data_IF_387408604806
#
_entry.id   IF_387408604806
#
_cell.length_a   1.000
_cell.length_b   1.000
_cell.length_c   1.000
_cell.angle_alpha   90.00
_cell.angle_beta   90.00
_cell.angle_gamma   90.00
#
_symmetry.space_group_name_H-M   'P 1'
#
loop_
_entity.id
_entity.type
_entity.pdbx_description
1 polymer ?
#
# COMPACT_ATOMS: atom_id res chain seq x y z
N UNK A 1 28.54 47.73 8.74
CA UNK A 1 29.17 46.48 7.60
C UNK A 1 28.79 45.10 8.45
N UNK A 2 27.76 44.65 8.98
CA UNK A 2 26.96 44.18 8.16
C UNK A 2 27.52 42.36 8.18
N UNK A 3 26.71 42.04 9.09
CA UNK A 3 27.01 40.35 9.12
C UNK A 3 25.83 39.73 8.01
N UNK A 4 26.21 39.05 6.89
CA UNK A 4 25.56 38.39 6.15
C UNK A 4 24.82 37.32 6.23
N UNK A 5 23.66 37.27 6.48
CA UNK A 5 22.51 36.36 6.64
C UNK A 5 21.88 36.11 5.46
N UNK A 6 21.73 35.07 4.80
CA UNK A 6 20.68 34.42 4.35
C UNK A 6 20.67 32.56 3.02
N UNK A 7 19.60 31.98 3.36
CA UNK A 7 20.17 31.20 2.84
C UNK A 7 18.85 29.79 3.57
N UNK A 8 17.26 30.43 3.93
CA UNK A 8 16.56 29.36 4.18
C UNK A 8 15.34 29.53 2.97
N UNK A 9 14.79 28.86 2.65
CA UNK A 9 13.45 28.44 1.57
C UNK A 9 12.67 28.93 1.82
N UNK A 10 11.67 28.87 0.25
CA UNK A 10 9.88 28.72 -0.31
C UNK A 10 9.68 27.45 -0.50
N UNK A 11 9.18 26.89 0.56
CA UNK A 11 8.14 25.87 -0.12
C UNK A 11 6.96 25.92 0.48
N UNK A 12 6.48 26.67 -0.59
CA UNK A 12 5.04 27.45 -0.92
C UNK A 12 3.96 26.05 0.29
N UNK A 13 3.68 26.55 1.10
CA UNK A 13 2.05 25.65 1.46
C UNK A 13 1.16 25.69 0.89
N UNK A 14 0.39 24.56 0.38
CA UNK A 14 -0.74 24.68 -0.31
C UNK A 14 -1.50 24.66 1.01
N UNK A 15 -2.49 25.76 1.20
CA UNK A 15 -3.88 25.64 2.41
C UNK A 15 -4.68 24.57 2.18
N UNK A 16 -5.02 23.61 2.91
CA UNK A 16 -6.10 22.72 3.40
C UNK A 16 -7.20 23.03 2.21
N UNK A 17 -7.76 24.08 2.24
CA UNK A 17 -9.03 24.61 1.42
C UNK A 17 -8.85 24.53 -0.01
N UNK A 18 -7.45 24.85 -0.26
CA UNK A 18 -7.54 24.41 -1.51
C UNK A 18 -7.16 23.34 -2.36
N UNK A 19 -6.86 22.30 -1.28
CA UNK A 19 -7.22 20.84 -2.02
C UNK A 19 -8.42 20.49 -2.13
N UNK A 20 -8.80 20.62 -0.60
CA UNK A 20 -10.31 19.85 -0.76
C UNK A 20 -11.55 20.56 -1.85
N UNK A 21 -11.20 21.82 -2.27
CA UNK A 21 -12.06 22.70 -3.45
C UNK A 21 -11.21 22.12 -5.03
N UNK A 22 -9.99 21.56 -4.57
CA UNK A 22 -9.92 21.32 -6.07
C UNK A 22 -10.54 19.66 -6.30
N UNK A 23 -10.14 18.61 -5.09
CA UNK A 23 -10.81 17.58 -4.73
C UNK A 23 -12.12 16.98 -5.47
N UNK A 24 -12.62 17.63 -4.40
CA UNK A 24 -14.14 17.24 -4.40
C UNK A 24 -14.73 17.34 -5.64
N UNK A 25 -14.86 18.03 -6.71
CA UNK A 25 -15.15 18.27 -7.98
C UNK A 25 -14.88 16.50 -8.29
N UNK A 26 -13.52 16.33 -8.35
CA UNK A 26 -13.42 15.19 -9.13
C UNK A 26 -14.03 14.10 -8.81
N UNK A 27 -14.17 13.89 -7.06
CA UNK A 27 -14.85 13.22 -6.18
C UNK A 27 -16.65 12.61 -6.80
N UNK A 28 -16.90 14.01 -7.12
CA UNK A 28 -18.35 13.96 -7.73
C UNK A 28 -18.17 13.48 -8.99
N UNK A 29 -17.84 13.78 -10.29
CA UNK A 29 -17.57 13.32 -11.28
C UNK A 29 -17.36 11.56 -11.67
N UNK A 30 -16.73 11.30 -10.58
CA UNK A 30 -16.41 9.77 -10.48
C UNK A 30 -17.57 9.21 -10.05
N UNK A 31 -18.61 9.64 -8.72
CA UNK A 31 -19.75 9.34 -8.09
C UNK A 31 -20.41 9.41 -9.38
N UNK A 32 -20.87 10.07 -10.00
CA UNK A 32 -21.49 10.61 -11.25
C UNK A 32 -21.31 9.54 -12.31
N UNK A 33 -20.39 9.42 -12.86
CA UNK A 33 -20.12 7.43 -13.25
C UNK A 33 -20.40 6.79 -12.86
N UNK A 34 -20.40 6.70 -11.82
CA UNK A 34 -20.86 5.49 -10.61
C UNK A 34 -22.51 4.99 -11.09
N UNK A 35 -22.85 5.67 -10.59
CA UNK A 35 -24.27 6.48 -10.69
C UNK A 35 -24.71 5.71 -12.23
N UNK A 36 -24.17 6.40 -13.56
CA UNK A 36 -24.47 6.35 -14.82
C UNK A 36 -24.15 5.25 -15.38
N UNK A 37 -23.11 4.01 -14.69
CA UNK A 37 -22.87 2.87 -14.96
C UNK A 37 -23.82 1.66 -14.32
N UNK A 38 -24.72 2.39 -13.31
CA UNK A 38 -25.55 1.51 -12.46
C UNK A 38 -26.83 1.98 -12.21
N UNK A 39 -27.12 2.98 -13.52
CA UNK A 39 -28.15 3.18 -14.52
C UNK A 39 -28.68 2.83 -15.80
N UNK A 40 -27.65 2.48 -16.12
CA UNK A 40 -27.08 1.87 -17.61
C UNK A 40 -27.42 0.34 -17.78
N UNK A 41 -26.64 -0.38 -16.43
CA UNK A 41 -26.94 -1.77 -15.87
C UNK A 41 -28.43 -1.90 -15.86
N UNK A 42 -28.73 -1.12 -14.62
CA UNK A 42 -30.85 -1.45 -14.54
C UNK A 42 -31.49 -1.59 -16.13
N UNK A 43 -31.12 -0.23 -17.10
CA UNK A 43 -32.04 -0.16 -18.40
C UNK A 43 -31.32 -1.42 -18.99
N UNK A 44 -30.02 -2.16 -19.33
CA UNK A 44 -29.75 -2.95 -19.84
C UNK A 44 -31.00 -4.50 -19.39
N UNK A 45 -30.62 -4.76 -17.93
CA UNK A 45 -31.29 -5.59 -17.63
C UNK A 45 -32.76 -5.59 -17.56
N UNK A 46 -33.74 -4.35 -17.46
CA UNK A 46 -34.98 -4.07 -17.80
C UNK A 46 -34.84 -4.30 -19.02
N UNK A 47 -34.77 -3.82 -20.62
CA UNK A 47 -34.85 -4.41 -21.74
C UNK A 47 -34.79 -5.57 -22.10
N UNK A 48 -33.77 -6.28 -21.29
CA UNK A 48 -33.42 -8.08 -21.70
C UNK A 48 -34.71 -8.80 -20.64
N UNK A 49 -35.64 -8.09 -19.80
CA UNK A 49 -36.82 -8.43 -19.48
C UNK A 49 -37.78 -7.92 -20.66
N UNK A 50 -37.93 -7.33 -20.73
CA UNK A 50 -38.85 -6.48 -22.01
C UNK A 50 -39.01 -7.42 -23.44
N UNK A 51 -37.35 -7.75 -23.47
CA UNK A 51 -37.83 -8.32 -25.00
C UNK A 51 -37.82 -10.22 -25.16
N UNK A 52 -37.86 -10.35 -23.79
CA UNK A 52 -38.54 -12.12 -23.61
C UNK A 52 -39.76 -12.03 -23.33
N UNK A 53 -40.79 -10.92 -24.22
CA UNK A 53 -42.36 -10.68 -23.60
C UNK A 53 -43.57 -12.11 -22.84
N UNK A 54 -42.76 -12.98 -22.75
CA UNK A 54 -43.66 -13.91 -22.39
C UNK A 54 -43.50 -14.47 -20.65
N UNK A 55 -42.32 -13.76 -20.26
CA UNK A 55 -41.70 -14.37 -18.96
C UNK A 55 -42.19 -13.57 -18.33
N UNK A 56 -43.01 -13.51 -16.89
CA UNK A 56 -42.83 -12.68 -15.98
C UNK A 56 -41.75 -12.77 -15.51
N UNK A 57 -41.61 -11.45 -14.76
CA UNK A 57 -40.40 -11.35 -13.53
C UNK A 57 -40.14 -12.11 -12.52
N UNK A 58 -39.08 -12.74 -12.11
CA UNK A 58 -38.84 -13.72 -11.13
C UNK A 58 -39.32 -12.60 -9.98
N UNK A 59 -39.42 -13.32 -8.83
CA UNK A 59 -39.60 -12.50 -7.85
C UNK A 59 -38.05 -12.39 -7.11
N UNK A 60 -37.35 -13.12 -7.49
CA UNK A 60 -35.84 -12.52 -7.54
C UNK A 60 -35.23 -11.36 -8.16
N UNK A 61 -36.08 -11.42 -9.60
CA UNK A 61 -35.95 -10.33 -10.52
C UNK A 61 -36.05 -9.41 -10.03
N UNK A 62 -37.32 -8.91 -9.65
CA UNK A 62 -38.09 -7.98 -8.59
C UNK A 62 -37.33 -7.24 -7.63
N UNK A 63 -36.61 -8.23 -7.14
CA UNK A 63 -36.03 -7.89 -6.37
C UNK A 63 -34.79 -7.03 -6.39
N UNK A 64 -34.12 -7.87 -7.07
CA UNK A 64 -32.89 -7.22 -7.72
C UNK A 64 -33.22 -5.88 -8.15
N UNK A 65 -34.14 -5.77 -9.20
CA UNK A 65 -34.04 -4.67 -9.51
C UNK A 65 -34.78 -3.42 -8.46
N UNK A 66 -35.39 -3.76 -7.64
CA UNK A 66 -35.81 -2.73 -6.47
C UNK A 66 -33.89 -2.74 -5.51
N UNK A 67 -33.53 -3.56 -5.49
CA UNK A 67 -32.49 -3.38 -4.40
C UNK A 67 -31.55 -2.37 -5.30
N UNK A 68 -31.33 -2.10 -6.44
CA UNK A 68 -30.62 -1.44 -7.41
C UNK A 68 -31.21 -0.26 -7.38
N UNK A 69 -32.64 -0.58 -7.70
CA UNK A 69 -33.10 1.25 -7.44
C UNK A 69 -32.85 1.84 -6.05
N UNK A 70 -32.74 1.21 -4.96
CA UNK A 70 -32.69 1.67 -3.40
C UNK A 70 -31.20 2.13 -3.67
N UNK A 71 -29.78 1.53 -4.11
CA UNK A 71 -28.94 1.86 -4.20
C UNK A 71 -28.63 3.22 -4.76
N UNK A 72 -29.19 3.40 -6.27
CA UNK A 72 -29.24 4.35 -7.15
C UNK A 72 -30.09 5.96 -6.44
N UNK A 73 -30.69 5.20 -5.50
CA UNK A 73 -31.79 6.46 -4.42
C UNK A 73 -30.67 6.78 -3.51
N UNK A 74 -30.16 6.22 -3.32
CA UNK A 74 -29.30 6.34 -1.87
C UNK A 74 -27.93 7.07 -2.47
N UNK A 75 -27.35 6.98 -3.76
CA UNK A 75 -26.39 6.97 -4.51
C UNK A 75 -26.61 8.75 -5.30
N UNK A 76 -28.14 9.10 -5.24
CA UNK A 76 -28.30 10.68 -5.60
C UNK A 76 -28.50 11.39 -4.08
N UNK A 77 -28.99 10.85 -3.33
CA UNK A 77 -28.73 11.62 -1.67
C UNK A 77 -27.67 11.87 -1.57
N UNK A 78 -26.39 10.85 -1.46
CA UNK A 78 -25.05 11.25 -1.55
C UNK A 78 -24.35 12.27 -2.29
N UNK A 79 -24.72 12.41 -3.70
CA UNK A 79 -24.81 13.25 -4.75
C UNK A 79 -25.10 14.98 -4.08
N UNK A 80 -26.36 14.77 -3.98
CA UNK A 80 -26.96 15.98 -3.87
C UNK A 80 -26.53 16.44 -2.30
N UNK A 81 -25.94 15.77 -1.50
CA UNK A 81 -25.38 16.13 -0.04
C UNK A 81 -23.83 16.64 -0.21
N UNK A 82 -23.37 16.36 -1.45
CA UNK A 82 -22.09 16.68 -1.54
C UNK A 82 -22.13 17.39 -2.44
N UNK A 83 -23.03 17.90 -3.31
CA UNK A 83 -23.26 19.29 -3.81
C UNK A 83 -23.47 20.69 -2.99
N UNK A 84 -23.99 19.83 -1.75
CA UNK A 84 -23.84 20.94 -0.94
C UNK A 84 -23.41 21.29 -0.33
N UNK A 85 -22.50 20.43 -0.11
CA UNK A 85 -20.97 20.54 0.71
C UNK A 85 -19.84 21.06 0.21
N UNK A 86 -19.46 21.13 -0.99
CA UNK A 86 -19.23 20.89 -1.74
C UNK A 86 -18.75 22.28 -3.16
N UNK A 87 -20.03 22.64 -3.34
CA UNK A 87 -20.11 23.30 -4.83
C UNK A 87 -21.13 24.87 -3.81
N UNK A 88 -22.29 24.40 -3.22
CA UNK A 88 -23.39 25.16 -2.61
C UNK A 88 -22.59 26.52 -2.16
N UNK A 89 -22.89 27.52 -2.75
CA UNK A 89 -22.34 29.22 -2.13
C UNK A 89 -22.46 29.49 -0.79
N UNK A 90 -23.32 28.52 0.26
CA UNK A 90 -23.26 28.71 1.84
C UNK A 90 -22.18 27.85 1.92
N UNK A 91 -21.54 26.62 1.55
CA UNK A 91 -21.11 26.02 2.50
C UNK A 91 -20.06 26.54 3.22
N UNK A 92 -18.97 25.63 4.17
CA UNK A 92 -17.67 26.50 5.29
C UNK A 92 -16.80 26.83 4.18
N UNK A 93 -16.90 26.56 2.81
CA UNK A 93 -15.33 26.42 1.75
C UNK A 93 -15.41 27.79 1.23
N UNK A 94 -17.07 28.30 1.33
CA UNK A 94 -16.72 29.81 0.56
C UNK A 94 -17.52 30.62 1.39
N UNK A 95 -17.77 30.76 2.75
CA UNK A 95 -18.11 31.05 3.99
C UNK A 95 -16.89 31.50 4.49
N UNK A 96 -16.00 32.67 3.96
CA UNK A 96 -14.82 33.64 4.55
C UNK A 96 -14.39 34.31 3.35
N UNK A 97 -14.92 34.81 2.46
CA UNK A 97 -14.35 35.72 1.72
C UNK A 97 -15.63 36.78 1.12
N UNK A 98 -15.16 38.00 1.79
CA UNK A 98 -16.96 39.30 0.99
C UNK A 98 -18.27 39.46 1.84
N UNK A 99 -18.12 39.53 2.97
CA UNK A 99 -19.17 40.33 3.59
C UNK A 99 -18.51 41.86 4.07
N UNK A 100 -17.67 42.77 3.74
CA UNK A 100 -17.78 43.82 3.75
C UNK A 100 -18.47 45.04 2.89
N UNK A 101 -19.33 45.50 3.06
CA UNK A 101 -19.50 47.02 2.10
C UNK A 101 -20.75 46.16 1.28
N UNK A 102 -21.80 46.60 0.82
CA UNK A 102 -22.50 47.40 0.26
C UNK A 102 -24.34 47.00 -0.41
N UNK A 103 -25.59 46.98 0.72
CA UNK A 103 -26.57 47.25 0.40
C UNK A 103 -28.03 46.98 0.98
N UNK A 104 -27.98 47.99 2.10
CA UNK A 104 -29.31 48.62 1.82
C UNK A 104 -29.70 49.77 2.82
N UNK A 105 -29.38 51.09 2.55
CA UNK A 105 -29.72 51.84 3.36
C UNK A 105 -31.02 52.60 3.31
N UNK A 106 -31.52 52.24 4.51
CA UNK A 106 -32.83 53.37 4.69
C UNK A 106 -32.73 53.66 6.43
N UNK A 107 -32.54 54.84 6.49
CA UNK A 107 -33.20 56.11 7.79
C UNK A 107 -31.85 56.56 8.65
N UNK A 108 -31.29 57.56 8.45
CA UNK A 108 -31.20 59.02 9.47
C UNK A 108 -31.18 58.76 10.90
N UNK A 109 -30.22 58.86 11.20
CA UNK A 109 -29.83 60.73 11.99
C UNK A 109 -28.76 60.93 12.48
N UNK A 110 -28.36 61.80 12.11
CA UNK A 110 -27.89 63.36 13.17
C UNK A 110 -26.21 62.92 13.79
N UNK A 111 -25.51 63.87 13.66
CA UNK A 111 -24.33 64.64 14.67
C UNK A 111 -23.16 64.11 14.92
N UNK A 112 -21.62 64.65 14.37
CA UNK A 112 -20.57 65.18 14.25
C UNK A 112 -20.17 65.29 15.74
N UNK A 113 -18.32 64.76 15.74
CA UNK A 113 -17.84 66.07 16.23
C UNK A 113 -15.95 65.06 16.42
N UNK A 114 -15.44 65.82 15.55
CA UNK A 114 -14.04 65.94 15.78
C UNK A 114 -12.52 65.26 17.22
N UNK A 115 -11.92 64.82 16.76
CA UNK A 115 -10.41 64.87 17.43
C UNK A 115 -10.17 63.74 18.20
N UNK A 116 -8.28 63.46 17.37
CA UNK A 116 -7.42 63.56 18.07
C UNK A 116 -6.57 62.92 18.88
N UNK A 117 -5.10 62.22 18.44
CA UNK A 117 -3.77 61.77 19.66
C UNK A 117 -4.31 60.71 20.13
N UNK A 118 -3.69 59.40 19.59
CA UNK A 118 -2.81 58.87 20.56
C UNK A 118 -2.27 58.52 21.63
N UNK A 119 -2.07 57.07 21.78
CA UNK A 119 -1.57 56.02 22.19
C UNK A 119 -0.97 54.42 22.06
N UNK A 120 0.04 54.49 22.39
CA UNK A 120 0.56 53.12 22.66
C UNK A 120 0.30 51.58 23.67
N UNK A 121 -0.24 50.64 23.48
CA UNK A 121 0.35 49.66 24.87
C UNK A 121 -0.65 48.27 24.44
N UNK A 122 -0.22 47.02 24.23
CA UNK A 122 -0.87 46.32 24.85
C UNK A 122 -1.96 45.50 24.71
N UNK A 123 -1.15 43.93 23.62
CA UNK A 123 -2.05 43.16 23.11
C UNK A 123 -2.45 42.49 24.82
N UNK A 124 -3.26 42.67 25.25
CA UNK A 124 -3.62 41.92 26.25
C UNK A 124 -4.76 40.85 25.88
N UNK A 125 -4.32 40.14 26.24
CA UNK A 125 -5.54 38.57 26.59
C UNK A 125 -6.75 39.23 26.54
N UNK A 126 -7.89 39.13 25.52
CA UNK A 126 -9.02 39.07 25.81
C UNK A 126 -9.90 37.84 26.10
N UNK A 127 -10.98 37.91 27.24
CA UNK A 127 -12.02 36.68 27.24
C UNK A 127 -12.29 35.92 26.11
N UNK A 128 -12.51 36.48 25.07
CA UNK A 128 -13.12 35.97 24.19
C UNK A 128 -12.11 35.27 23.20
N UNK A 129 -10.58 35.13 23.48
CA UNK A 129 -9.87 33.75 22.86
C UNK A 129 -9.93 33.05 23.44
N UNK A 130 -10.69 32.49 24.81
CA UNK A 130 -10.79 31.35 25.78
C UNK A 130 -11.92 30.66 25.05
N UNK A 131 -12.99 30.90 24.70
CA UNK A 131 -14.45 30.77 24.10
C UNK A 131 -14.63 30.07 22.85
N UNK A 132 -13.96 30.45 21.78
CA UNK A 132 -13.48 29.88 20.86
C UNK A 132 -12.90 28.40 20.47
N UNK A 133 -12.13 28.17 22.11
CA UNK A 133 -11.24 27.04 22.33
C UNK A 133 -12.06 26.06 22.96
N UNK A 134 -13.64 26.78 23.40
CA UNK A 134 -14.39 25.63 23.92
C UNK A 134 -15.17 25.10 23.19
N UNK A 135 -15.48 25.62 22.18
CA UNK A 135 -16.34 25.13 21.26
C UNK A 135 -16.13 24.64 19.70
N UNK A 136 -14.66 24.29 19.80
CA UNK A 136 -14.24 23.71 18.98
C UNK A 136 -13.71 22.60 19.33
N UNK A 137 -14.34 21.91 20.25
CA UNK A 137 -13.82 20.40 20.54
C UNK A 137 -15.04 19.51 19.84
N UNK A 138 -14.17 18.99 18.87
CA UNK A 138 -14.68 18.05 17.82
C UNK A 138 -15.28 16.81 18.33
N UNK A 139 -16.63 17.09 18.14
CA UNK A 139 -17.62 16.27 18.91
C UNK A 139 -17.39 14.61 18.83
N UNK A 140 -16.84 14.16 19.98
CA UNK A 140 -16.49 12.74 20.12
C UNK A 140 -17.47 12.01 19.44
N UNK A 141 -19.18 12.12 19.90
CA UNK A 141 -19.99 11.16 19.51
C UNK A 141 -19.83 10.88 17.50
N UNK A 142 -19.48 11.89 16.87
CA UNK A 142 -18.75 11.32 15.01
C UNK A 142 -18.57 10.17 15.36
N UNK A 143 -17.35 10.47 16.28
CA UNK A 143 -16.18 9.08 16.10
C UNK A 143 -16.67 7.59 16.79
N UNK A 144 -17.63 7.58 18.06
CA UNK A 144 -18.43 7.07 18.67
C UNK A 144 -19.62 6.16 17.78
N UNK A 145 -19.71 6.91 16.79
CA UNK A 145 -20.94 6.31 15.86
C UNK A 145 -19.98 5.65 14.56
N UNK A 146 -18.70 6.56 14.08
CA UNK A 146 -18.01 5.65 13.62
C UNK A 146 -17.43 4.25 14.26
N UNK A 147 -17.30 3.75 15.26
CA UNK A 147 -17.04 3.08 16.18
C UNK A 147 -17.69 1.73 16.19
N UNK A 148 -19.61 2.66 16.62
CA UNK A 148 -20.79 1.53 16.67
C UNK A 148 -20.45 0.47 15.84
N UNK A 149 -20.61 1.10 14.34
CA UNK A 149 -20.49 0.26 13.10
C UNK A 149 -19.26 -0.54 12.83
N UNK A 150 -18.52 -0.55 13.75
CA UNK A 150 -17.27 -1.38 13.29
C UNK A 150 -16.26 -1.67 15.24
N UNK A 151 -17.26 -2.43 15.42
CA UNK A 151 -16.39 -2.53 17.17
C UNK A 151 -15.08 -3.68 17.21
N UNK A 152 -14.74 -4.11 15.91
CA UNK A 152 -13.80 -5.07 15.43
C UNK A 152 -12.42 -3.57 15.41
N UNK A 153 -12.54 -2.85 14.71
CA UNK A 153 -11.76 -1.28 15.17
C UNK A 153 -10.72 -0.89 16.34
N UNK A 154 -11.93 -0.91 17.22
CA UNK A 154 -11.36 -0.49 18.68
C UNK A 154 -10.61 -1.46 19.36
N UNK A 155 -10.83 -2.61 18.81
CA UNK A 155 -10.09 -3.94 19.59
C UNK A 155 -8.80 -3.98 19.55
N UNK A 156 -8.19 -3.35 18.15
CA UNK A 156 -6.80 -3.13 17.60
C UNK A 156 -5.93 -2.62 18.55
N UNK A 157 -5.69 -2.68 19.39
CA UNK A 157 -4.85 -1.98 20.31
C UNK A 157 -3.55 -1.91 19.70
N UNK A 158 -2.94 -2.79 19.31
CA UNK A 158 -1.39 -2.72 18.65
C UNK A 158 -1.66 -1.89 17.23
N UNK A 159 -2.48 -1.63 17.02
CA UNK A 159 -2.98 -0.85 15.57
C UNK A 159 -2.84 0.40 16.04
N UNK A 160 -3.71 0.81 17.25
CA UNK A 160 -4.21 2.31 17.93
C UNK A 160 -2.32 2.57 18.42
N UNK A 161 -1.54 2.20 18.98
CA UNK A 161 -0.34 1.87 19.79
C UNK A 161 0.68 3.06 18.34
N UNK A 162 0.60 1.42 17.57
CA UNK A 162 1.49 1.77 15.87
C UNK A 162 0.96 3.25 15.56
N UNK A 163 -0.04 3.99 15.40
CA UNK A 163 -0.91 5.25 14.94
C UNK A 163 -0.23 5.96 15.73
N UNK A 164 0.03 5.98 17.24
CA UNK A 164 0.49 6.98 18.62
C UNK A 164 1.74 7.36 18.12
N UNK A 165 2.70 5.93 17.80
CA UNK A 165 3.86 5.86 17.66
C UNK A 165 4.47 6.62 16.17
N UNK A 166 3.25 6.68 15.16
CA UNK A 166 3.77 7.32 14.10
C UNK A 166 3.52 9.00 14.42
N UNK A 167 2.58 9.17 14.85
CA UNK A 167 2.61 10.74 15.15
C UNK A 167 3.94 11.09 16.28
N UNK A 168 4.51 10.76 17.19
CA UNK A 168 5.56 10.99 17.90
C UNK A 168 6.56 11.12 17.00
N UNK A 169 7.06 9.91 16.70
CA UNK A 169 8.14 10.02 16.18
C UNK A 169 8.32 9.61 15.01
N UNK A 170 7.05 9.12 14.01
CA UNK A 170 7.29 9.01 12.67
C UNK A 170 8.08 7.76 12.57
N UNK A 171 6.99 6.66 11.60
CA UNK A 171 7.77 5.38 11.49
C UNK A 171 8.29 5.56 9.68
N UNK A 172 9.88 5.30 9.87
CA UNK A 172 10.01 5.26 8.23
C UNK A 172 10.16 3.79 7.50
N UNK A 173 9.46 3.93 6.74
CA UNK A 173 9.66 2.76 5.56
C UNK A 173 10.49 3.14 3.95
N UNK A 174 10.76 2.35 3.41
CA UNK A 174 11.92 2.75 1.98
C UNK A 174 10.93 3.02 1.17
N UNK A 175 9.71 2.27 1.34
CA UNK A 175 8.58 2.68 -0.33
C UNK A 175 6.93 2.25 0.53
N UNK A 176 6.52 3.03 -0.05
CA UNK A 176 5.15 2.90 0.52
C UNK A 176 4.27 2.09 -1.12
N UNK A 177 3.60 0.84 -0.20
CA UNK A 177 2.63 -0.25 -0.85
C UNK A 177 1.31 -0.42 -0.35
N UNK A 178 0.76 1.06 -0.26
CA UNK A 178 -0.57 1.33 0.26
C UNK A 178 -1.60 0.52 -0.88
N UNK A 179 -1.84 0.53 -1.67
CA UNK A 179 -2.48 0.17 -3.32
C UNK A 179 -2.56 -1.15 -3.06
N UNK A 180 -1.16 -1.59 -3.36
CA UNK A 180 -1.00 -3.47 -3.22
C UNK A 180 -1.36 -3.74 -2.33
N UNK A 181 -1.38 -3.40 -0.74
CA UNK A 181 -2.22 -4.18 0.70
C UNK A 181 -3.45 -3.51 0.71
N UNK A 182 -4.26 -2.71 0.06
CA UNK A 182 -5.29 -2.46 -0.23
C UNK A 182 -5.50 -1.94 0.99
N UNK A 183 -4.44 -0.80 1.66
CA UNK A 183 -4.62 0.05 2.95
C UNK A 183 -5.79 1.24 2.12
N UNK A 184 -6.06 2.14 2.88
CA UNK A 184 -7.05 3.43 2.99
C UNK A 184 -6.05 4.14 3.03
N UNK A 185 -5.39 4.39 3.73
CA UNK A 185 -4.05 5.75 3.63
C UNK A 185 -2.88 5.46 3.82
N UNK A 186 -1.47 6.03 3.77
CA UNK A 186 0.04 5.77 4.00
C UNK A 186 -0.22 5.62 5.54
N UNK A 187 -0.91 6.44 6.52
CA UNK A 187 -0.49 6.24 7.57
C UNK A 187 -1.01 5.01 8.23
N UNK A 188 -2.22 4.59 7.54
CA UNK A 188 -2.55 3.27 8.11
C UNK A 188 -1.55 1.93 7.39
N UNK A 189 -0.60 2.16 6.24
CA UNK A 189 0.48 1.24 5.57
C UNK A 189 1.43 1.05 6.56
N UNK A 190 2.05 2.41 7.21
CA UNK A 190 2.84 2.60 7.76
C UNK A 190 2.59 2.02 9.38
N UNK A 191 1.83 2.51 9.53
CA UNK A 191 1.06 1.75 10.84
C UNK A 191 1.53 0.19 11.60
N UNK A 192 0.32 -0.19 9.78
CA UNK A 192 0.19 -1.98 10.18
C UNK A 192 1.84 -2.09 9.68
N UNK A 193 2.68 -2.09 8.58
CA UNK A 193 4.19 -1.88 8.58
C UNK A 193 4.87 -2.41 10.06
N UNK A 194 4.65 -1.36 11.21
CA UNK A 194 5.51 -1.21 12.57
C UNK A 194 4.82 -2.90 13.36
N UNK A 195 3.63 -2.42 13.20
CA UNK A 195 3.09 -3.87 13.77
C UNK A 195 3.64 -5.24 13.54
N UNK A 196 3.57 -5.16 12.34
CA UNK A 196 4.23 -6.52 11.09
C UNK A 196 5.52 -6.81 11.84
N UNK A 197 6.46 -5.84 12.10
CA UNK A 197 7.89 -5.67 12.06
C UNK A 197 7.85 -6.55 13.35
N UNK A 198 7.54 -6.03 14.40
CA UNK A 198 6.84 -6.39 16.05
C UNK A 198 6.37 -8.10 15.84
N UNK A 199 5.48 -8.06 15.18
CA UNK A 199 5.13 -9.51 15.11
C UNK A 199 5.74 -10.36 14.43
N UNK A 200 6.67 -10.01 13.14
CA UNK A 200 7.69 -11.03 13.15
C UNK A 200 8.82 -10.90 14.04
N UNK A 201 9.65 -10.22 14.66
CA UNK A 201 10.40 -10.00 15.74
C UNK A 201 10.32 -11.21 16.90
N UNK A 202 8.58 -11.28 17.32
CA UNK A 202 7.52 -12.07 17.48
C UNK A 202 7.87 -13.48 17.55
N UNK A 203 7.64 -13.90 16.19
CA UNK A 203 7.42 -14.97 15.29
C UNK A 203 8.88 -15.63 15.27
N UNK A 204 9.84 -14.95 15.14
CA UNK A 204 11.26 -15.66 15.05
C UNK A 204 11.46 -16.17 16.59
N UNK A 205 10.99 -15.61 17.69
CA UNK A 205 11.04 -16.05 19.17
C UNK A 205 10.29 -17.33 19.18
N UNK A 206 9.40 -17.65 18.23
CA UNK A 206 8.66 -19.19 18.53
C UNK A 206 9.28 -20.27 17.92
N UNK A 207 9.27 -21.39 19.35
CA UNK A 207 10.03 -22.89 18.71
C UNK A 207 10.05 -23.17 16.95
N UNK A 208 10.90 -23.11 16.53
CA UNK A 208 11.02 -23.96 15.13
C UNK A 208 10.56 -23.72 14.40
N UNK A 209 9.71 -21.89 14.49
CA UNK A 209 8.99 -20.91 13.42
C UNK A 209 10.58 -20.67 12.38
N UNK A 210 11.57 -20.33 13.26
CA UNK A 210 12.69 -19.35 12.26
C UNK A 210 13.47 -20.99 11.43
N UNK A 211 13.41 -22.02 12.03
CA UNK A 211 14.11 -23.50 10.75
C UNK A 211 12.67 -23.39 9.65
N UNK A 212 11.70 -23.63 10.45
CA UNK A 212 10.47 -23.50 9.62
C UNK A 212 10.10 -23.05 7.89
N UNK A 213 10.26 -21.73 8.63
CA UNK A 213 10.54 -20.61 7.43
C UNK A 213 11.77 -20.19 6.53
N UNK A 214 12.79 -20.84 7.20
CA UNK A 214 14.17 -21.27 6.47
C UNK A 214 13.89 -22.39 5.50
N UNK A 215 13.21 -23.94 5.91
CA UNK A 215 13.48 -25.02 5.06
C UNK A 215 12.20 -24.59 4.08
N UNK A 216 11.16 -23.32 4.11
CA UNK A 216 10.13 -23.29 3.04
C UNK A 216 10.69 -22.73 2.26
N UNK A 217 11.65 -21.75 2.36
CA UNK A 217 12.59 -20.78 1.29
C UNK A 217 13.12 -21.92 0.49
N UNK A 218 14.07 -22.90 1.15
CA UNK A 218 14.78 -23.71 0.79
C UNK A 218 14.01 -24.36 -0.41
N UNK A 219 12.73 -25.33 0.41
CA UNK A 219 11.75 -25.75 -0.32
C UNK A 219 10.70 -25.31 -1.67
N UNK A 220 10.40 -24.16 -1.62
CA UNK A 220 9.53 -23.93 -2.54
C UNK A 220 10.84 -23.40 -3.64
N UNK A 221 11.61 -22.49 -3.18
CA UNK A 221 12.37 -22.26 -4.64
C UNK A 221 13.22 -23.56 -5.43
N UNK A 222 13.47 -24.49 -4.21
CA UNK A 222 13.99 -25.35 -5.28
C UNK A 222 13.36 -26.11 -6.13
N UNK A 223 11.97 -26.28 -5.71
CA UNK A 223 10.71 -27.30 -6.52
C UNK A 223 10.52 -26.33 -7.96
N UNK A 224 10.73 -24.75 -8.18
CA UNK A 224 10.32 -24.10 -8.62
C UNK A 224 11.46 -24.19 -9.54
N UNK A 225 12.71 -23.91 -9.05
CA UNK A 225 13.84 -24.81 -10.33
C UNK A 225 13.62 -25.73 -11.34
N UNK A 226 13.53 -26.69 -10.32
CA UNK A 226 13.24 -28.26 -10.48
C UNK A 226 12.23 -28.24 -11.92
N UNK A 227 10.72 -27.92 -11.44
CA UNK A 227 9.99 -27.28 -12.41
C UNK A 227 10.19 -26.30 -13.76
N UNK A 228 11.21 -25.91 -13.57
CA UNK A 228 11.51 -24.80 -14.86
C UNK A 228 12.67 -25.82 -15.54
N UNK A 229 12.93 -27.02 -15.17
CA UNK A 229 13.41 -27.63 -15.81
C UNK A 229 15.39 -27.59 -15.57
N UNK A 230 15.46 -27.35 -14.41
CA UNK A 230 16.81 -27.14 -13.86
C UNK A 230 17.22 -27.89 -12.72
N UNK A 231 18.65 -27.74 -12.56
CA UNK A 231 19.02 -28.38 -11.11
C UNK A 231 19.13 -27.45 -9.57
N UNK A 232 18.73 -27.51 -8.93
CA UNK A 232 18.76 -26.80 -7.56
C UNK A 232 20.02 -26.68 -6.94
N UNK A 233 20.90 -27.87 -7.20
CA UNK A 233 22.11 -27.83 -6.54
C UNK A 233 23.00 -26.55 -6.09
N UNK A 234 23.26 -25.92 -7.24
CA UNK A 234 23.88 -24.52 -6.79
C UNK A 234 22.87 -23.81 -5.96
N UNK A 235 22.02 -23.76 -6.13
CA UNK A 235 20.96 -22.83 -5.29
C UNK A 235 20.94 -23.47 -3.67
N UNK A 236 21.15 -24.65 -3.47
CA UNK A 236 20.82 -25.00 -2.22
C UNK A 236 22.51 -24.82 -1.73
N UNK A 237 23.37 -24.84 -2.37
CA UNK A 237 24.46 -24.44 -1.84
C UNK A 237 25.05 -22.91 -1.34
N UNK A 238 24.58 -22.12 -2.25
CA UNK A 238 24.43 -20.38 -1.65
C UNK A 238 23.53 -20.34 -0.81
N UNK A 239 22.39 -21.05 -0.54
CA UNK A 239 20.91 -20.70 0.15
C UNK A 239 21.83 -21.01 1.68
N UNK A 240 22.46 -22.06 2.21
CA UNK A 240 23.23 -22.76 3.41
C UNK A 240 24.49 -21.83 3.45
N UNK A 241 25.32 -21.24 2.13
CA UNK A 241 25.71 -20.19 2.74
C UNK A 241 25.06 -18.99 3.53
N UNK A 242 23.96 -18.22 2.96
CA UNK A 242 23.63 -17.52 3.29
C UNK A 242 23.09 -17.60 5.11
N UNK A 243 22.60 -18.72 5.21
CA UNK A 243 22.01 -19.10 6.51
C UNK A 243 22.71 -19.32 7.11
N UNK A 244 24.16 -19.77 6.74
CA UNK A 244 26.06 -19.78 7.96
C UNK A 244 25.80 -18.29 8.15
N UNK A 245 25.95 -17.32 7.05
CA UNK A 245 26.02 -15.89 6.97
C UNK A 245 25.53 -15.11 8.49
N UNK A 246 24.11 -15.35 8.31
CA UNK A 246 23.05 -14.97 8.70
C UNK A 246 23.06 -15.54 10.37
N UNK A 247 23.67 -16.85 10.39
CA UNK A 247 23.71 -17.07 11.73
C UNK A 247 25.45 -16.60 13.08
N UNK A 248 25.90 -15.79 12.16
CA UNK A 248 26.89 -15.34 12.38
C UNK A 248 26.68 -13.83 13.35
N UNK A 249 27.04 -13.67 14.49
CA UNK A 249 26.72 -12.33 14.76
C UNK A 249 27.46 -10.92 14.48
N UNK A 250 28.56 -11.65 13.88
CA UNK A 250 30.33 -10.55 13.69
C UNK A 250 29.46 -10.26 11.84
N UNK A 251 28.76 -10.80 11.55
CA UNK A 251 28.50 -10.49 10.19
C UNK A 251 27.21 -9.40 10.42
N UNK A 252 26.60 -8.99 11.64
CA UNK A 252 25.69 -7.97 11.83
C UNK A 252 25.64 -6.81 11.25
N UNK A 253 26.94 -6.34 11.62
CA UNK A 253 27.58 -5.13 11.49
C UNK A 253 27.43 -4.81 9.58
N UNK A 254 28.18 -5.95 8.92
CA UNK A 254 28.59 -5.51 7.42
C UNK A 254 26.74 -5.29 6.64
N UNK A 255 26.03 -6.45 7.33
CA UNK A 255 24.55 -7.01 7.03
C UNK A 255 23.76 -5.65 6.97
N UNK A 256 23.93 -4.75 7.97
CA UNK A 256 23.02 -3.75 8.73
C UNK A 256 23.65 -2.20 7.73
N UNK A 257 25.38 -2.40 7.20
CA UNK A 257 25.82 -1.11 6.96
C UNK A 257 25.17 -1.50 5.01
N UNK A 258 25.07 -2.62 4.64
CA UNK A 258 24.90 -2.67 3.31
C UNK A 258 23.28 -2.23 3.05
N UNK A 259 22.42 -3.09 3.69
CA UNK A 259 20.97 -2.49 4.21
C UNK A 259 20.63 -1.15 3.99
N UNK A 260 20.79 -0.65 4.63
CA UNK A 260 20.93 0.61 5.11
C UNK A 260 20.91 1.70 3.75
N UNK A 261 22.64 1.47 3.17
CA UNK A 261 22.58 1.29 1.83
C UNK A 261 21.95 1.67 0.59
N UNK A 262 20.97 0.31 0.92
CA UNK A 262 19.67 0.14 0.05
C UNK A 262 18.87 0.89 0.39
N UNK A 263 18.47 1.63 2.03
CA UNK A 263 17.38 2.02 1.96
C UNK A 263 16.49 1.16 2.89
N UNK A 264 16.91 -0.20 3.38
CA UNK A 264 16.38 -0.55 4.29
C UNK A 264 16.42 -0.05 5.83
N UNK A 265 15.53 0.38 6.07
CA UNK A 265 15.06 1.53 7.40
C UNK A 265 15.23 0.44 8.48
N UNK A 266 15.00 -1.04 8.81
CA UNK A 266 14.62 -1.94 9.98
C UNK A 266 15.35 -3.45 9.33
N UNK A 267 16.45 -3.72 10.11
CA UNK A 267 16.56 -5.70 9.72
C UNK A 267 15.81 -6.18 10.83
N UNK A 268 14.68 -6.10 9.47
CA UNK A 268 13.65 -7.21 9.78
C UNK A 268 13.15 -8.08 8.33
N UNK A 269 11.84 -9.07 9.14
CA UNK A 269 12.21 -10.11 7.90
C UNK A 269 11.22 -9.36 6.64
N UNK A 270 10.26 -8.47 7.35
CA UNK A 270 9.17 -7.40 6.10
C UNK A 270 10.17 -6.80 5.28
N UNK A 271 10.58 -6.04 6.17
CA UNK A 271 11.68 -5.11 5.08
C UNK A 271 12.35 -5.63 4.22
N UNK A 272 13.51 -6.80 5.13
CA UNK A 272 14.05 -7.68 4.05
C UNK A 272 14.22 -8.48 2.92
N UNK A 273 13.17 -9.49 3.38
CA UNK A 273 12.90 -10.64 2.92
C UNK A 273 11.34 -10.24 1.83
N UNK A 274 10.55 -9.20 2.28
CA UNK A 274 9.05 -9.11 1.64
C UNK A 274 9.17 -7.51 0.71
N UNK A 275 9.46 -6.37 1.78
CA UNK A 275 9.73 -5.16 0.44
C UNK A 275 11.61 -5.39 -0.14
N UNK A 276 12.34 -5.62 0.45
CA UNK A 276 13.58 -5.16 -0.41
C UNK A 276 13.76 -6.63 -1.47
N UNK A 277 13.54 -7.85 -0.96
CA UNK A 277 13.93 -9.33 -2.26
C UNK A 277 12.65 -9.24 -2.73
N UNK A 278 11.73 -9.38 -2.48
CA UNK A 278 10.18 -10.61 -2.83
C UNK A 278 9.56 -9.55 -4.12
N UNK A 279 8.92 -7.79 -3.17
CA UNK A 279 8.36 -7.11 -3.90
C UNK A 279 9.59 -6.11 -5.05
N UNK A 280 10.64 -6.09 -4.77
CA UNK A 280 11.68 -5.16 -5.68
C UNK A 280 11.96 -6.94 -6.97
N UNK A 281 11.66 -7.49 -6.30
CA UNK A 281 12.28 -8.68 -7.79
C UNK A 281 10.21 -8.81 -8.58
N UNK A 282 9.56 -8.38 -8.17
CA UNK A 282 8.31 -8.37 -9.00
C UNK A 282 8.38 -7.26 -9.69
N UNK A 283 8.59 -6.24 -8.82
CA UNK A 283 8.98 -5.03 -9.62
C UNK A 283 10.20 -4.62 -10.87
N UNK A 284 10.72 -5.35 -10.37
CA UNK A 284 12.15 -5.76 -11.81
C UNK A 284 11.70 -6.92 -13.18
N UNK A 285 10.69 -7.75 -12.77
CA UNK A 285 10.05 -8.36 -13.52
C UNK A 285 9.31 -7.47 -14.22
N UNK A 286 8.26 -6.78 -13.79
CA UNK A 286 7.46 -6.18 -14.89
C UNK A 286 7.94 -4.64 -15.31
N UNK A 287 8.82 -4.52 -14.84
CA UNK A 287 10.21 -3.20 -15.66
C UNK A 287 11.29 -3.88 -16.20
N UNK A 288 11.54 -4.64 -16.99
CA UNK A 288 12.94 -5.87 -17.29
C UNK A 288 13.96 -5.06 -17.94
N UNK A 289 14.87 -4.45 -18.02
CA UNK A 289 16.21 -4.29 -19.01
C UNK A 289 15.46 -4.37 -19.89
N UNK A 290 16.26 -3.39 -20.83
CA UNK A 290 16.08 -3.10 -22.57
C UNK A 290 16.36 -3.96 -22.90
N UNK A 291 17.55 -4.64 -22.38
CA UNK A 291 18.57 -5.81 -23.30
C UNK A 291 17.90 -7.06 -22.93
N UNK A 292 17.03 -7.14 -21.92
CA UNK A 292 16.41 -8.79 -21.37
C UNK A 292 15.06 -8.53 -22.53
N UNK A 293 14.27 -7.01 -22.73
CA UNK A 293 13.48 -7.22 -23.21
C UNK A 293 13.86 -7.35 -24.88
N UNK A 294 14.50 -6.80 -25.40
CA UNK A 294 15.21 -7.38 -27.17
C UNK A 294 15.58 -8.54 -27.15
N UNK A 295 15.85 -9.30 -25.66
CA UNK A 295 15.61 -10.76 -26.23
C UNK A 295 14.46 -11.45 -26.27
N UNK A 296 13.65 -11.09 -25.47
CA UNK A 296 12.34 -11.59 -25.24
C UNK A 296 11.16 -11.69 -26.38
N UNK A 297 11.65 -10.46 -26.82
CA UNK A 297 10.72 -9.91 -28.06
C UNK A 297 10.86 -10.54 -29.53
N UNK A 298 12.74 -11.37 -29.61
CA UNK A 298 13.13 -11.73 -31.02
C UNK A 298 12.42 -13.06 -31.39
N UNK A 299 11.24 -13.02 -32.11
CA UNK A 299 10.71 -13.85 -33.01
C UNK A 299 11.58 -14.65 -33.40
N UNK A 300 12.88 -14.05 -34.24
CA UNK A 300 13.85 -15.19 -35.04
C UNK A 300 14.15 -15.65 -34.25
N UNK A 301 14.26 -15.99 -32.80
CA UNK A 301 15.19 -17.04 -32.34
C UNK A 301 14.52 -17.70 -31.42
N UNK A 302 14.48 -19.33 -31.39
CA UNK A 302 14.40 -20.34 -31.16
C UNK A 302 13.75 -20.06 -29.17
N UNK A 303 13.06 -20.34 -28.52
CA UNK A 303 12.63 -20.65 -27.46
C UNK A 303 14.05 -21.12 -26.56
N UNK A 304 14.32 -21.99 -26.67
CA UNK A 304 15.50 -22.27 -25.85
C UNK A 304 16.98 -21.61 -26.04
N UNK A 305 16.99 -21.38 -27.25
CA UNK A 305 18.43 -20.30 -27.21
C UNK A 305 18.33 -18.57 -26.42
N UNK A 306 16.40 -18.49 -26.71
CA UNK A 306 15.82 -16.89 -25.76
C UNK A 306 16.21 -17.36 -24.22
N UNK A 307 15.69 -18.79 -23.79
CA UNK A 307 16.06 -18.99 -22.73
C UNK A 307 17.44 -19.00 -22.17
N UNK A 308 18.45 -19.50 -22.88
CA UNK A 308 20.02 -19.33 -22.35
C UNK A 308 20.22 -17.75 -22.26
N UNK A 309 19.66 -17.24 -23.51
CA UNK A 309 20.58 -15.93 -23.33
C UNK A 309 19.97 -14.66 -22.43
N UNK A 310 18.80 -14.83 -22.06
CA UNK A 310 18.25 -14.27 -21.13
C UNK A 310 18.85 -14.99 -19.50
N UNK A 311 19.43 -16.31 -19.67
CA UNK A 311 20.30 -16.12 -18.50
C UNK A 311 21.74 -15.59 -18.30
N UNK A 312 22.15 -15.91 -19.20
CA UNK A 312 23.69 -15.25 -19.61
C UNK A 312 23.31 -13.73 -19.40
N UNK A 313 22.27 -12.99 -19.76
CA UNK A 313 22.19 -11.41 -19.65
C UNK A 313 21.75 -11.06 -18.06
N UNK A 314 21.15 -12.02 -17.25
CA UNK A 314 21.03 -11.68 -16.13
C UNK A 314 22.32 -12.20 -15.52
N UNK A 315 22.67 -13.29 -15.65
CA UNK A 315 24.44 -13.29 -15.00
C UNK A 315 24.96 -12.58 -15.03
N UNK A 316 25.67 -11.27 -16.04
CA UNK A 316 26.30 -9.89 -16.41
C UNK A 316 25.95 -9.52 -15.40
N UNK A 317 24.23 -8.81 -15.70
CA UNK A 317 24.07 -8.02 -14.77
C UNK A 317 24.68 -8.12 -12.91
N UNK A 318 24.13 -9.29 -13.13
CA UNK A 318 24.66 -10.11 -11.62
C UNK A 318 25.66 -9.59 -11.07
N UNK A 319 26.77 -10.19 -11.99
CA UNK A 319 28.31 -9.75 -12.03
C UNK A 319 28.52 -8.71 -11.59
N UNK A 320 28.36 -7.92 -12.30
CA UNK A 320 28.35 -6.20 -12.81
C UNK A 320 28.12 -6.04 -11.06
N UNK A 321 26.86 -6.35 -10.48
CA UNK A 321 26.72 -5.98 -9.59
C UNK A 321 27.66 -6.19 -8.35
N UNK A 322 27.54 -7.50 -8.20
CA UNK A 322 29.02 -8.00 -7.36
C UNK A 322 30.10 -7.72 -7.03
N UNK A 323 30.86 -6.82 -8.63
CA UNK A 323 32.24 -6.49 -8.75
C UNK A 323 31.96 -5.10 -8.22
N UNK A 324 30.94 -4.09 -8.06
CA UNK A 324 30.64 -3.13 -7.39
C UNK A 324 30.30 -3.01 -5.97
N UNK A 325 30.23 -4.21 -4.99
CA UNK A 325 29.61 -4.45 -3.93
C UNK A 325 31.77 -3.78 -2.97
N UNK A 326 30.96 -3.39 -1.58
CA UNK A 326 32.36 -3.24 -0.55
C UNK A 326 33.11 -3.83 -0.06
N UNK A 327 31.67 -5.16 -0.04
CA UNK A 327 32.02 -6.47 0.66
C UNK A 327 31.99 -7.59 -0.13
N UNK A 328 33.00 -8.15 -0.49
CA UNK A 328 32.93 -9.01 -1.14
C UNK A 328 32.27 -10.69 -0.13
N UNK A 329 32.20 -10.32 0.89
CA UNK A 329 31.57 -11.47 1.79
C UNK A 329 30.29 -11.19 2.79
N UNK A 330 30.22 -10.10 2.04
CA UNK A 330 28.75 -9.41 2.50
C UNK A 330 27.48 -10.13 2.29
N UNK A 331 26.45 -9.63 3.14
CA UNK A 331 25.19 -9.81 2.63
C UNK A 331 24.73 -9.89 1.14
N UNK A 332 24.65 -8.81 0.40
CA UNK A 332 24.83 -8.54 -1.12
C UNK A 332 25.53 -9.37 -1.81
N UNK A 333 26.15 -9.97 -1.46
CA UNK A 333 26.85 -11.20 -2.29
C UNK A 333 26.34 -12.41 -2.18
N UNK A 334 26.26 -12.79 -0.63
CA UNK A 334 25.32 -14.17 -0.58
C UNK A 334 24.11 -13.65 -1.76
N UNK A 335 23.44 -12.97 -1.67
CA UNK A 335 22.05 -12.51 -2.05
C UNK A 335 22.20 -12.60 -3.77
N UNK A 336 23.19 -12.35 -4.30
CA UNK A 336 23.50 -12.30 -5.29
C UNK A 336 24.22 -13.36 -5.81
N UNK A 337 24.40 -13.84 -5.28
CA UNK A 337 24.50 -15.77 -5.93
C UNK A 337 23.77 -16.45 -6.00
N UNK A 338 22.56 -16.04 -5.04
CA UNK A 338 21.45 -16.79 -4.89
C UNK A 338 20.20 -16.36 -5.94
N UNK A 339 20.82 -15.10 -6.30
CA UNK A 339 19.94 -14.46 -7.44
C UNK A 339 20.41 -14.69 -8.92
N UNK A 340 21.38 -15.23 -8.61
CA UNK A 340 22.20 -15.81 -9.79
C UNK A 340 21.56 -17.21 -10.81
N UNK A 341 20.77 -18.01 -9.69
CA UNK A 341 19.77 -19.58 -9.74
C UNK A 341 18.58 -19.06 -10.24
N UNK A 342 18.36 -18.32 -9.16
CA UNK A 342 16.68 -18.14 -9.47
C UNK A 342 16.04 -16.96 -10.47
N UNK A 343 16.58 -15.82 -10.53
CA UNK A 343 16.30 -14.80 -11.26
C UNK A 343 16.40 -15.10 -12.83
N UNK A 344 16.87 -16.02 -13.55
CA UNK A 344 16.63 -16.22 -14.72
C UNK A 344 15.33 -17.34 -14.84
N UNK A 345 15.37 -18.23 -13.96
CA UNK A 345 14.15 -18.83 -13.86
C UNK A 345 12.83 -18.05 -13.46
N UNK A 346 12.69 -17.35 -12.96
CA UNK A 346 11.63 -15.77 -12.87
C UNK A 346 11.25 -15.36 -13.88
N UNK A 347 12.35 -14.81 -14.61
CA UNK A 347 12.37 -14.06 -15.54
C UNK A 347 12.14 -14.56 -16.89
N UNK A 348 12.48 -15.77 -17.09
CA UNK A 348 11.52 -16.71 -17.79
C UNK A 348 10.83 -17.18 -17.50
N UNK A 349 10.19 -17.64 -16.04
CA UNK A 349 8.69 -18.08 -15.67
C UNK A 349 7.67 -17.38 -16.35
N UNK A 350 8.27 -15.78 -15.41
CA UNK A 350 7.37 -14.40 -15.90
C UNK A 350 7.06 -13.92 -17.39
N UNK A 351 7.97 -13.95 -18.36
CA UNK A 351 8.04 -13.12 -19.57
C UNK A 351 8.42 -13.89 -20.36
N UNK A 352 8.43 -15.34 -20.19
CA UNK A 352 8.73 -16.19 -21.45
C UNK A 352 7.16 -16.70 -22.73
N UNK A 353 7.39 -17.17 -23.61
CA UNK A 353 5.89 -17.84 -23.78
C UNK A 353 5.24 -18.34 -23.04
N UNK A 354 3.38 -18.56 -23.11
CA UNK A 354 2.68 -18.98 -22.33
C UNK A 354 3.16 -20.45 -22.39
N UNK A 355 2.49 -21.37 -20.82
CA UNK A 355 2.87 -22.84 -20.49
C UNK A 355 2.97 -22.66 -19.27
N UNK A 356 2.84 -23.82 -18.58
CA UNK A 356 2.68 -24.07 -17.37
C UNK A 356 3.87 -23.43 -16.99
N UNK A 357 5.00 -23.36 -17.11
CA UNK A 357 5.86 -22.83 -15.94
C UNK A 357 5.35 -21.19 -15.53
N UNK A 358 4.74 -20.49 -16.49
CA UNK A 358 4.20 -19.13 -16.85
C UNK A 358 3.23 -19.15 -15.70
N UNK A 359 2.21 -19.75 -15.62
CA UNK A 359 0.68 -19.82 -14.98
C UNK A 359 1.44 -20.11 -13.72
N UNK A 360 2.18 -21.05 -13.54
CA UNK A 360 3.08 -21.45 -12.30
C UNK A 360 3.45 -20.15 -11.82
N UNK A 361 4.39 -19.68 -12.39
CA UNK A 361 5.45 -18.05 -11.89
C UNK A 361 4.23 -17.30 -11.00
N UNK A 362 3.15 -17.09 -12.14
CA UNK A 362 1.96 -15.89 -12.10
C UNK A 362 1.18 -16.46 -10.85
N UNK A 363 0.68 -17.55 -10.61
CA UNK A 363 0.41 -18.32 -9.14
C UNK A 363 1.14 -17.91 -8.19
N UNK A 364 2.55 -18.52 -8.26
CA UNK A 364 3.57 -18.32 -7.14
C UNK A 364 3.07 -16.59 -6.76
N UNK A 365 3.24 -16.02 -7.13
CA UNK A 365 3.30 -14.49 -7.50
C UNK A 365 1.92 -14.22 -6.21
N UNK A 366 0.95 -14.30 -7.09
CA UNK A 366 -0.32 -13.92 -6.93
C UNK A 366 -1.04 -15.04 -5.33
N UNK A 367 -0.07 -15.85 -4.59
CA UNK A 367 -0.18 -16.30 -3.29
C UNK A 367 0.71 -15.38 -2.88
N UNK A 368 1.86 -14.44 -3.27
CA UNK A 368 2.83 -14.04 -2.10
C UNK A 368 1.82 -12.50 -2.39
N UNK A 369 1.02 -12.35 -2.88
CA UNK A 369 0.53 -10.52 -3.09
C UNK A 369 -0.66 -10.85 -2.18
N UNK A 370 -1.40 -11.84 -2.36
CA UNK A 370 -2.83 -12.40 -1.18
C UNK A 370 -2.21 -12.30 0.07
N UNK A 371 -1.14 -13.05 0.23
CA UNK A 371 -1.03 -13.15 1.68
C UNK A 371 -0.25 -12.03 2.01
N UNK A 372 0.23 -10.65 1.18
CA UNK A 372 0.48 -9.48 1.90
C UNK A 372 -1.17 -8.63 2.56
N UNK A 373 -2.04 -8.92 1.31
CA UNK A 373 -3.16 -8.37 1.61
C UNK A 373 -3.79 -8.83 2.55
N UNK A 374 -3.69 -10.42 2.84
CA UNK A 374 -4.64 -10.99 4.30
C UNK A 374 -3.65 -10.84 5.10
N UNK A 375 -2.32 -9.87 5.57
CA UNK A 375 -2.08 -9.63 6.68
C UNK A 375 -2.24 -8.26 7.12
N UNK A 376 -1.77 -7.60 6.48
CA UNK A 376 -2.47 -6.50 6.13
C UNK A 376 -4.12 -6.00 6.51
N UNK A 377 -4.89 -7.55 6.24
CA UNK A 377 -6.19 -7.25 6.75
C UNK A 377 -6.82 -7.34 8.27
N UNK A 378 -7.49 -6.15 9.09
CA UNK A 378 -8.32 -6.00 10.07
C UNK A 378 -9.25 -7.94 10.13
N UNK A 379 -10.10 -7.78 9.33
CA UNK A 379 -10.67 -9.01 9.14
C UNK A 379 -10.13 -10.35 9.15
N UNK A 380 -8.71 -10.47 8.79
CA UNK A 380 -8.27 -11.56 8.68
C UNK A 380 -7.14 -12.29 9.46
N UNK A 381 -6.35 -10.76 9.99
CA UNK A 381 -5.68 -11.22 11.16
C UNK A 381 -5.79 -9.73 12.53
N UNK A 382 -5.30 -10.36 13.45
CA UNK A 382 -5.67 -9.71 14.81
C UNK A 382 -4.44 -8.57 15.33
N UNK A 383 -5.06 -7.46 14.49
CA UNK A 383 -3.78 -6.19 15.48
C UNK A 383 -3.96 -6.16 16.92
N UNK A 384 -4.79 -6.85 18.09
CA UNK A 384 -4.76 -6.78 19.25
C UNK A 384 -3.67 -6.29 20.09
N UNK A 385 -2.33 -7.73 19.96
CA UNK A 385 -1.62 -7.34 20.53
C UNK A 385 -0.20 -8.44 19.45
N UNK A 386 0.93 -8.57 20.10
CA UNK A 386 2.08 -9.10 19.28
C UNK A 386 1.92 -10.53 18.75
N UNK A 387 1.66 -11.16 20.09
CA UNK A 387 1.72 -12.59 20.11
C UNK A 387 0.18 -13.13 19.21
N UNK A 388 -1.04 -12.37 19.07
CA UNK A 388 -2.06 -12.66 17.64
C UNK A 388 -1.56 -12.34 16.45
N UNK A 389 -1.20 -11.34 16.49
CA UNK A 389 -0.94 -10.88 14.97
C UNK A 389 0.49 -12.14 14.59
N UNK A 390 1.58 -12.32 15.62
CA UNK A 390 2.37 -13.14 15.15
C UNK A 390 1.82 -14.94 14.64
N UNK A 391 0.87 -15.15 15.62
CA UNK A 391 0.20 -16.28 15.02
C UNK A 391 -0.68 -16.40 14.04
N UNK A 392 -1.17 -15.27 13.67
CA UNK A 392 -1.94 -15.22 12.88
C UNK A 392 -1.38 -15.22 11.38
N UNK A 393 -0.16 -14.11 11.17
CA UNK A 393 1.04 -14.33 9.86
C UNK A 393 1.85 -15.78 9.80
N UNK A 394 2.21 -16.42 10.98
CA UNK A 394 2.44 -17.95 10.76
C UNK A 394 1.10 -18.76 10.04
N UNK A 395 0.23 -18.50 10.38
CA UNK A 395 -1.03 -19.25 9.78
C UNK A 395 -1.37 -18.98 8.39
N UNK A 396 -1.38 -17.29 8.12
CA UNK A 396 -1.60 -17.66 6.63
C UNK A 396 -0.34 -17.63 5.82
N UNK A 397 0.62 -17.67 6.27
CA UNK A 397 2.17 -17.87 6.12
C UNK A 397 2.01 -19.39 5.11
N UNK A 398 1.80 -20.60 6.49
CA UNK A 398 1.13 -21.89 5.98
C UNK A 398 0.47 -22.13 5.44
N UNK A 399 -0.99 -21.12 5.09
CA UNK A 399 -1.92 -21.91 3.79
C UNK A 399 -1.07 -21.55 2.84
N UNK A 400 -0.46 -20.22 2.75
CA UNK A 400 -0.20 -19.66 1.26
C UNK A 400 1.06 -20.57 0.79
N UNK A 401 2.12 -21.66 1.47
CA UNK A 401 3.15 -22.10 1.18
C UNK A 401 2.36 -23.72 0.32
N UNK A 402 1.24 -24.17 1.49
CA UNK A 402 0.52 -25.29 0.95
C UNK A 402 -0.10 -25.25 -0.12
N UNK A 403 -0.62 -24.20 -0.73
CA UNK A 403 -1.62 -23.53 -2.09
C UNK A 403 0.17 -23.59 -3.17
N UNK A 404 0.97 -23.34 -2.68
CA UNK A 404 1.92 -23.09 -3.73
C UNK A 404 2.63 -24.64 -4.16
N UNK A 405 3.16 -25.27 -2.94
CA UNK A 405 3.46 -27.14 -2.79
C UNK A 405 1.99 -27.97 -3.75
N UNK A 406 0.68 -27.62 -3.57
CA UNK A 406 0.13 -27.72 -3.99
C UNK A 406 -0.17 -27.97 -5.44
N UNK A 407 0.32 -26.57 -5.90
CA UNK A 407 0.26 -26.28 -7.38
C UNK A 407 1.41 -26.86 -8.23
N UNK A 408 2.33 -26.76 -7.08
CA UNK A 408 3.84 -27.62 -8.07
C UNK A 408 3.32 -28.86 -7.99
N UNK A 409 3.13 -29.62 -7.01
CA UNK A 409 2.94 -31.20 -7.52
C UNK A 409 1.95 -31.53 -8.40
N UNK A 410 0.59 -30.82 -8.83
CA UNK A 410 -0.23 -31.49 -9.17
C UNK A 410 -0.25 -30.86 -10.89
N UNK A 411 1.14 -30.19 -11.43
CA UNK A 411 1.64 -29.59 -12.92
C UNK A 411 2.89 -30.17 -12.84
N UNK A 412 3.35 -31.15 -12.15
CA UNK A 412 4.59 -32.04 -12.22
C UNK A 412 4.17 -33.55 -12.40
N UNK A 413 3.45 -33.66 -13.14
CA UNK A 413 3.05 -35.08 -13.42
C UNK A 413 2.02 -35.13 -14.59
#
# INVERSE_FOLDING_TARGET
MELNSRGAGNSTSISPRHLSTSLAPQGLEALEKALYCWEDALTAFSCTLGNNALALPSKADAAFTHDVQELLDLGYQMQSTAELLFIDQHSVLFCNEDEGSEASNRRASTARSYGREKDKAEAASSPESFASAKDGVADLREFEEFFEFFPHLEQQKLYHAALKEHEDKGIQCRRLHTELVKCGSDVEYVAKVHCLRQAYSRLFTLPGAATWIADIGRQVISDLIVYADRDPEEYLVHYENMLEFLGDPSNHKIMHEELNARGVKCINFYDIVIDFILLDSFDEVDKPPSSIKAILQNRWISASFRKTAVGTAVWSILASKRQMLKYNKGFLTHFYFISEQVSPVLVWGFLGPEGSLRSTCQYFRDQVVEFLVDIFNFFKVRYTNIDDLAEDIWREMRIRVENINQRLALEGC
#
